data_IF_121874639663
#
_entry.id   IF_121874639663
#
_cell.length_a   1.000
_cell.length_b   1.000
_cell.length_c   1.000
_cell.angle_alpha   90.00
_cell.angle_beta   90.00
_cell.angle_gamma   90.00
#
_symmetry.space_group_name_H-M   'P 1'
#
loop_
_entity.id
_entity.type
_entity.pdbx_description
1 polymer ?
#
# COMPACT_ATOMS: atom_id res chain seq x y z
N UNK A 1 -12.31 -20.09 7.45
CA UNK A 1 -12.21 -19.44 8.38
C UNK A 1 -11.38 -18.15 7.36
N UNK A 2 -10.51 -18.60 6.72
CA UNK A 2 -9.42 -17.55 5.67
C UNK A 2 -10.18 -16.78 4.74
N UNK A 3 -11.51 -17.16 3.97
CA UNK A 3 -12.20 -16.27 3.42
C UNK A 3 -13.05 -15.23 3.99
N UNK A 4 -13.53 -15.19 5.42
CA UNK A 4 -14.15 -14.81 6.05
C UNK A 4 -13.62 -13.38 6.46
N UNK A 5 -12.06 -13.71 7.41
CA UNK A 5 -10.97 -13.12 7.46
C UNK A 5 -10.71 -11.31 6.44
N UNK A 6 -10.55 -12.53 5.08
CA UNK A 6 -10.36 -11.50 3.80
C UNK A 6 -11.38 -10.49 3.67
N UNK A 7 -12.42 -10.98 3.73
CA UNK A 7 -13.65 -9.94 3.40
C UNK A 7 -14.00 -9.10 4.47
N UNK A 8 -13.72 -9.27 5.97
CA UNK A 8 -13.60 -8.24 7.25
C UNK A 8 -12.91 -7.44 6.44
N UNK A 9 -11.31 -7.34 5.83
CA UNK A 9 -10.68 -6.81 5.51
C UNK A 9 -10.62 -5.87 4.64
N UNK A 10 -11.07 -6.34 3.46
CA UNK A 10 -11.55 -5.72 2.29
C UNK A 10 -12.13 -4.74 2.24
N UNK A 11 -13.25 -5.29 3.55
CA UNK A 11 -14.17 -3.77 3.77
C UNK A 11 -13.79 -2.75 4.43
N UNK A 12 -13.28 -3.23 5.46
CA UNK A 12 -11.93 -1.94 5.74
C UNK A 12 -11.22 -0.77 5.31
N UNK A 13 -10.32 -1.81 4.23
CA UNK A 13 -9.17 -1.29 3.76
C UNK A 13 -9.63 -0.79 2.37
N UNK A 14 -10.14 0.08 1.72
CA UNK A 14 -10.86 0.38 0.27
C UNK A 14 -9.54 0.99 -0.36
N UNK A 15 -9.50 0.50 -1.71
CA UNK A 15 -8.13 1.24 -2.44
C UNK A 15 -8.41 3.01 -2.49
N UNK A 16 -6.81 3.23 -3.16
CA UNK A 16 -6.98 4.57 -3.87
C UNK A 16 -7.60 4.79 -4.26
N UNK A 17 -8.38 4.63 -5.02
CA UNK A 17 -9.60 4.76 -5.93
C UNK A 17 -10.53 5.46 -4.78
N UNK A 18 -10.98 5.15 -3.63
CA UNK A 18 -12.00 5.73 -2.65
C UNK A 18 -11.37 6.93 -2.29
N UNK A 19 -10.31 7.21 -2.29
CA UNK A 19 -10.24 8.50 -1.85
C UNK A 19 -10.92 9.87 -1.80
N UNK A 20 -10.92 10.71 -1.19
CA UNK A 20 -11.87 11.74 -1.47
C UNK A 20 -11.01 12.72 -2.23
N UNK A 21 -11.98 13.26 -3.23
CA UNK A 21 -10.88 14.39 -3.91
C UNK A 21 -10.33 15.18 -3.25
N UNK A 22 -10.61 15.94 -2.26
CA UNK A 22 -10.46 17.02 -1.41
C UNK A 22 -8.47 16.22 -0.71
N UNK A 23 -8.41 15.19 -0.15
CA UNK A 23 -7.07 14.53 0.12
C UNK A 23 -6.25 14.56 -0.69
N UNK A 24 -6.93 13.75 -2.53
CA UNK A 24 -5.89 13.85 -3.33
C UNK A 24 -5.51 15.07 -4.03
N UNK A 25 -6.20 16.62 -3.38
CA UNK A 25 -5.82 17.71 -4.07
C UNK A 25 -4.79 18.35 -2.67
N UNK A 26 -3.98 17.73 -2.05
CA UNK A 26 -3.29 18.44 -0.51
C UNK A 26 -2.19 18.64 -1.34
N UNK A 27 -1.34 17.91 -2.29
CA UNK A 27 -0.51 18.46 -2.62
C UNK A 27 0.96 17.37 -1.90
N UNK A 28 2.35 17.83 -1.75
CA UNK A 28 3.27 17.22 -1.00
C UNK A 28 3.11 17.53 0.52
N UNK A 29 3.51 16.55 1.53
CA UNK A 29 3.84 17.46 2.31
C UNK A 29 4.30 18.48 3.08
N UNK A 30 5.66 18.63 2.33
CA UNK A 30 6.29 20.39 2.21
C UNK A 30 5.42 21.39 1.77
N UNK A 31 4.80 20.91 1.11
CA UNK A 31 3.67 22.05 0.36
C UNK A 31 2.90 22.42 1.80
N UNK A 32 1.95 21.12 2.48
CA UNK A 32 1.13 21.36 3.37
C UNK A 32 1.62 22.12 4.32
N UNK A 33 3.24 21.88 4.87
CA UNK A 33 3.83 22.13 6.22
C UNK A 33 3.52 24.00 5.55
N UNK A 34 4.17 24.31 4.21
CA UNK A 34 4.69 25.35 3.84
C UNK A 34 3.19 26.61 3.82
N UNK A 35 2.34 25.64 3.42
CA UNK A 35 1.21 26.87 3.51
C UNK A 35 0.32 26.50 4.30
N UNK A 36 0.22 25.77 5.69
CA UNK A 36 -0.08 26.20 6.92
C UNK A 36 0.73 27.08 7.76
N UNK A 37 1.79 26.53 7.49
CA UNK A 37 2.57 27.82 8.46
C UNK A 37 2.54 28.98 7.90
N UNK A 38 2.39 29.53 6.76
CA UNK A 38 2.28 30.66 6.00
C UNK A 38 0.65 31.36 6.32
N UNK A 39 -0.44 30.38 6.35
CA UNK A 39 -1.69 30.50 6.56
C UNK A 39 -1.46 31.10 7.89
N UNK A 40 -0.79 30.73 8.94
CA UNK A 40 -0.84 31.35 10.94
C UNK A 40 0.44 32.37 10.78
N UNK A 41 0.77 32.97 9.43
CA UNK A 41 1.51 33.82 9.21
C UNK A 41 2.73 34.15 9.75
N UNK A 42 3.34 32.43 10.01
CA UNK A 42 4.92 32.10 10.44
C UNK A 42 5.58 32.47 9.76
N UNK A 43 6.94 33.03 9.96
CA UNK A 43 8.32 32.87 9.36
C UNK A 43 8.91 31.40 9.77
N UNK A 44 9.77 30.72 8.68
CA UNK A 44 10.60 29.75 8.85
C UNK A 44 10.82 29.43 10.16
N UNK A 45 11.67 30.70 10.42
CA UNK A 45 12.50 30.94 12.25
C UNK A 45 11.54 30.71 13.41
N UNK A 46 10.77 31.39 12.78
CA UNK A 46 9.26 31.33 13.89
C UNK A 46 9.17 29.63 14.38
N UNK A 47 9.02 29.21 13.01
CA UNK A 47 8.43 27.57 13.15
C UNK A 47 9.62 26.36 13.32
N UNK A 48 10.84 26.88 13.09
CA UNK A 48 12.16 26.67 13.63
C UNK A 48 12.46 26.56 15.06
N UNK A 49 11.61 27.74 15.68
CA UNK A 49 12.00 27.83 17.27
C UNK A 49 10.75 26.72 18.10
N UNK A 50 9.58 26.80 17.15
CA UNK A 50 8.48 25.75 17.91
C UNK A 50 9.10 24.39 17.91
N UNK A 51 9.45 23.89 16.55
CA UNK A 51 10.05 22.31 16.74
C UNK A 51 11.48 22.05 17.78
N UNK A 52 12.10 23.27 17.88
CA UNK A 52 13.40 23.25 18.91
C UNK A 52 14.78 23.06 17.62
N UNK A 53 14.26 23.69 16.23
CA UNK A 53 15.34 23.12 15.21
C UNK A 53 15.94 24.65 14.17
N UNK A 54 16.46 24.31 13.32
CA UNK A 54 17.06 25.90 12.65
C UNK A 54 16.32 26.13 11.70
N UNK A 55 16.20 27.48 11.34
CA UNK A 55 15.48 27.64 9.55
C UNK A 55 15.82 26.94 8.76
N UNK A 56 17.48 26.51 8.96
CA UNK A 56 17.70 25.92 8.00
C UNK A 56 16.73 24.11 7.14
N UNK A 57 16.74 23.86 8.73
CA UNK A 57 16.04 22.49 8.82
C UNK A 57 14.78 22.98 7.56
N UNK A 58 14.23 23.74 8.52
CA UNK A 58 12.73 24.32 8.22
C UNK A 58 12.44 24.58 6.42
N UNK A 59 13.67 25.46 6.06
CA UNK A 59 13.67 25.33 4.95
C UNK A 59 14.07 24.40 4.16
N UNK A 60 14.55 23.67 4.03
CA UNK A 60 14.64 22.18 3.48
C UNK A 60 13.13 21.15 4.09
N UNK A 61 12.76 21.41 5.09
CA UNK A 61 11.48 20.75 5.31
C UNK A 61 10.67 21.46 4.13
N UNK A 62 10.58 21.87 3.79
CA UNK A 62 9.33 23.19 2.75
C UNK A 62 9.80 23.35 1.20
N UNK A 63 11.39 22.86 1.06
CA UNK A 63 11.49 22.75 -0.23
C UNK A 63 11.92 21.51 -0.91
N UNK A 64 11.41 19.92 -0.48
CA UNK A 64 10.95 18.65 -0.27
C UNK A 64 12.73 18.13 -0.63
N UNK A 65 13.50 19.08 -0.07
CA UNK A 65 14.97 18.67 -0.37
C UNK A 65 15.33 17.61 0.80
N UNK A 66 14.20 16.74 1.75
CA UNK A 66 14.72 15.82 2.83
C UNK A 66 13.63 15.34 2.78
N UNK A 67 14.17 13.73 3.50
CA UNK A 67 13.04 12.92 4.13
C UNK A 67 13.25 13.04 5.55
N UNK A 68 12.19 13.80 6.05
CA UNK A 68 12.29 13.72 7.40
C UNK A 68 11.36 13.02 8.08
N UNK A 69 11.72 12.51 9.60
CA UNK A 69 11.83 10.96 10.04
C UNK A 69 9.78 11.69 10.77
N UNK A 70 9.48 10.61 11.11
CA UNK A 70 7.84 10.45 11.50
C UNK A 70 7.98 11.39 12.36
N UNK A 71 9.05 11.50 13.37
CA UNK A 71 9.06 12.25 14.69
C UNK A 71 9.31 13.75 14.26
N UNK A 72 9.97 13.88 12.88
CA UNK A 72 9.94 15.02 13.00
C UNK A 72 8.96 15.77 12.54
N UNK A 73 7.91 15.10 11.58
CA UNK A 73 6.27 15.16 11.09
C UNK A 73 5.88 15.59 12.32
N UNK A 74 5.71 14.94 13.21
CA UNK A 74 5.02 14.99 14.34
C UNK A 74 5.30 15.87 14.89
N UNK A 75 5.74 16.25 15.42
CA UNK A 75 6.71 18.06 15.94
C UNK A 75 6.12 18.93 15.11
N UNK A 76 6.32 18.83 13.44
CA UNK A 76 5.52 20.19 12.89
C UNK A 76 4.45 20.04 12.77
N UNK A 77 3.93 18.90 12.89
CA UNK A 77 2.01 18.94 13.02
C UNK A 77 1.55 19.56 14.50
N UNK A 78 2.49 19.04 15.61
CA UNK A 78 1.95 20.03 16.88
C UNK A 78 2.25 21.52 16.93
N UNK A 79 3.44 21.70 16.41
CA UNK A 79 3.75 22.98 16.36
C UNK A 79 2.99 23.96 15.71
N UNK A 80 2.17 23.25 14.31
CA UNK A 80 0.94 23.79 13.18
C UNK A 80 -0.11 23.05 13.84
N UNK A 81 -0.45 22.86 14.78
CA UNK A 81 -2.14 22.30 15.15
C UNK A 81 -2.58 21.58 14.57
N UNK A 82 -1.82 20.51 13.96
CA UNK A 82 -2.41 19.61 13.01
C UNK A 82 -2.23 18.16 13.48
N UNK A 83 -3.27 17.31 13.38
CA UNK A 83 -2.53 15.86 13.20
C UNK A 83 -1.72 15.46 12.38
N UNK A 84 -1.12 14.14 12.24
CA UNK A 84 -0.39 14.12 11.67
C UNK A 84 -0.81 12.57 11.75
N UNK A 85 -2.06 12.04 10.13
CA UNK A 85 -2.16 10.90 9.75
C UNK A 85 -1.53 10.36 8.82
N UNK A 86 -0.99 9.20 9.04
CA UNK A 86 -0.08 8.06 8.39
C UNK A 86 -0.96 6.83 8.08
N UNK A 87 -1.06 6.05 6.82
CA UNK A 87 -1.95 5.38 6.84
C UNK A 87 -1.69 4.35 5.19
N UNK A 88 -1.79 2.93 5.44
CA UNK A 88 -1.20 2.35 3.97
C UNK A 88 -2.24 2.32 3.34
N UNK A 89 -2.64 2.28 2.47
CA UNK A 89 -3.85 2.45 1.62
C UNK A 89 -3.52 1.37 0.08
N UNK A 90 -4.42 0.48 0.10
CA UNK A 90 -3.94 -0.60 -1.03
C UNK A 90 -4.27 0.55 -2.69
N UNK A 91 -3.28 -0.18 -3.63
CA UNK A 91 -3.24 0.94 -4.87
C UNK A 91 -4.71 -0.26 -6.08
N UNK A 92 -5.41 -1.16 -5.07
CA UNK A 92 -6.15 -2.05 -5.88
C UNK A 92 -7.13 -2.70 -4.25
N UNK A 93 -8.21 -2.86 -4.68
CA UNK A 93 -8.75 -3.67 -3.40
C UNK A 93 -8.08 -5.19 -2.90
N UNK A 94 -8.42 -5.15 -1.55
CA UNK A 94 -7.16 -6.28 -1.33
C UNK A 94 -7.37 -7.76 -1.91
N UNK A 95 -8.68 -8.25 -1.87
CA UNK A 95 -9.81 -9.45 -2.16
C UNK A 95 -8.91 -9.78 -4.16
N UNK A 96 -8.80 -8.37 -5.08
CA UNK A 96 -8.20 -8.40 -6.18
C UNK A 96 -6.55 -8.91 -6.10
N UNK A 97 -5.95 -8.33 -4.85
CA UNK A 97 -4.79 -8.53 -4.57
C UNK A 97 -4.44 -9.94 -4.77
N UNK A 98 -5.07 -10.68 -3.22
CA UNK A 98 -5.22 -11.76 -3.32
C UNK A 98 -5.80 -13.06 -4.22
N UNK A 99 -6.34 -12.59 -5.16
CA UNK A 99 -7.15 -13.54 -6.40
C UNK A 99 -5.90 -13.24 -7.24
N UNK A 100 -5.04 -12.45 -7.67
CA UNK A 100 -4.33 -12.24 -8.62
C UNK A 100 -2.79 -13.02 -8.54
N UNK A 101 -2.72 -13.38 -7.35
CA UNK A 101 -1.61 -13.65 -6.11
C UNK A 101 -1.97 -15.32 -6.79
N UNK A 102 -2.78 -15.70 -6.62
CA UNK A 102 -3.43 -16.92 -6.43
C UNK A 102 -3.53 -17.55 -7.89
N UNK A 103 -3.59 -16.94 -8.73
CA UNK A 103 -3.61 -16.87 -10.10
C UNK A 103 -2.65 -16.92 -10.65
N UNK A 104 -1.66 -16.94 -10.54
CA UNK A 104 -0.12 -16.54 -11.03
C UNK A 104 0.45 -17.97 -10.28
N UNK A 105 0.18 -17.66 -8.88
CA UNK A 105 0.99 -19.07 -7.77
C UNK A 105 0.46 -20.26 -8.56
N UNK A 106 -0.89 -20.43 -9.16
CA UNK A 106 -1.55 -21.73 -9.03
C UNK A 106 -1.35 -22.08 -10.89
N UNK A 107 -0.94 -20.99 -11.48
CA UNK A 107 -0.46 -21.22 -12.65
C UNK A 107 1.22 -21.67 -13.10
N UNK A 108 1.99 -21.14 -12.14
CA UNK A 108 3.04 -21.33 -12.15
C UNK A 108 3.49 -22.85 -11.67
N UNK A 109 2.08 -23.31 -10.41
CA UNK A 109 2.59 -24.71 -10.33
C UNK A 109 2.41 -25.58 -10.65
N UNK A 110 0.97 -25.49 -11.66
CA UNK A 110 0.49 -26.31 -12.52
C UNK A 110 1.25 -26.62 -13.71
N UNK A 111 1.76 -25.34 -13.97
CA UNK A 111 2.93 -25.41 -15.47
C UNK A 111 4.12 -26.02 -14.41
N UNK A 112 4.66 -26.28 -13.82
CA UNK A 112 5.54 -27.20 -13.19
C UNK A 112 5.18 -28.50 -12.92
N UNK A 113 4.14 -28.59 -13.06
CA UNK A 113 3.39 -30.85 -12.59
C UNK A 113 3.86 -30.60 -14.27
N UNK A 114 3.02 -29.89 -15.10
CA UNK A 114 2.41 -30.24 -16.35
C UNK A 114 4.20 -30.44 -17.36
N UNK A 115 5.22 -29.79 -17.20
CA UNK A 115 6.63 -29.55 -17.31
C UNK A 115 6.88 -31.24 -16.99
N UNK A 116 7.21 -31.71 -15.75
CA UNK A 116 7.35 -33.06 -15.00
C UNK A 116 6.54 -34.40 -15.94
N UNK A 117 5.40 -33.66 -16.09
CA UNK A 117 4.84 -35.20 -16.96
C UNK A 117 4.74 -34.89 -18.32
N UNK A 118 5.10 -34.24 -19.13
CA UNK A 118 5.57 -34.37 -20.28
C UNK A 118 7.03 -34.86 -20.66
N UNK A 119 7.68 -35.04 -19.36
CA UNK A 119 9.36 -35.59 -19.42
C UNK A 119 8.61 -37.18 -19.40
N UNK A 120 7.57 -37.59 -18.62
CA UNK A 120 6.80 -38.82 -18.24
C UNK A 120 6.00 -38.73 -19.89
N UNK A 121 6.32 -38.57 -20.52
CA UNK A 121 5.24 -39.03 -22.13
C UNK A 121 3.65 -38.80 -22.00
N UNK A 122 3.49 -37.94 -20.48
CA UNK A 122 1.63 -37.78 -20.77
C UNK A 122 1.55 -36.57 -20.97
N UNK A 123 1.06 -35.61 -21.92
CA UNK A 123 0.39 -33.97 -22.24
C UNK A 123 -0.55 -34.18 -21.70
N UNK A 124 -1.23 -33.41 -20.36
CA UNK A 124 -2.55 -33.28 -20.35
C UNK A 124 -3.17 -32.56 -21.19
N UNK A 125 -4.54 -32.78 -21.24
CA UNK A 125 -5.58 -31.94 -22.17
C UNK A 125 -5.36 -29.97 -21.78
N UNK A 126 -5.48 -29.41 -22.63
CA UNK A 126 -5.79 -28.03 -22.40
C UNK A 126 -6.91 -27.70 -21.21
N UNK A 127 -8.24 -28.97 -21.68
CA UNK A 127 -9.16 -28.64 -20.18
C UNK A 127 -9.08 -28.55 -19.18
N UNK A 128 -8.46 -29.91 -18.91
CA UNK A 128 -7.52 -30.26 -17.58
C UNK A 128 -6.55 -29.35 -17.21
N UNK A 129 -5.71 -29.17 -17.40
CA UNK A 129 -4.90 -27.81 -17.17
C UNK A 129 -5.86 -26.43 -16.38
N UNK A 130 -6.82 -26.18 -17.03
CA UNK A 130 -7.47 -25.09 -16.91
C UNK A 130 -8.34 -25.23 -15.89
N UNK A 131 -8.93 -26.48 -15.39
CA UNK A 131 -9.57 -27.22 -14.35
C UNK A 131 -8.86 -26.96 -13.35
N UNK A 132 -7.75 -28.00 -13.10
CA UNK A 132 -6.44 -27.77 -11.81
C UNK A 132 -5.78 -26.79 -11.74
N UNK A 133 -5.91 -25.41 -12.86
CA UNK A 133 -5.70 -24.22 -11.85
C UNK A 133 -6.75 -23.35 -11.24
N UNK A 134 -8.03 -24.26 -11.78
CA UNK A 134 -8.63 -23.27 -10.88
C UNK A 134 -9.14 -23.68 -9.71
N UNK A 135 -9.27 -25.22 -9.65
CA UNK A 135 -9.39 -25.82 -8.03
C UNK A 135 -8.16 -25.32 -7.68
N UNK A 136 -6.53 -25.58 -8.06
CA UNK A 136 -5.58 -25.25 -7.30
C UNK A 136 -6.23 -23.76 -6.84
N UNK A 137 -6.22 -22.67 -7.45
CA UNK A 137 -6.05 -21.32 -7.22
C UNK A 137 -7.47 -20.79 -5.77
N UNK A 138 -8.43 -21.43 -5.85
CA UNK A 138 -9.57 -21.76 -4.87
C UNK A 138 -8.90 -22.46 -3.75
N UNK A 139 -8.04 -23.57 -3.83
CA UNK A 139 -7.52 -23.88 -2.44
C UNK A 139 -6.31 -23.27 -2.10
N UNK A 140 -5.43 -22.53 -2.90
CA UNK A 140 -4.43 -21.34 -2.13
C UNK A 140 -5.62 -20.16 -1.32
N UNK A 141 -6.64 -20.23 -1.91
CA UNK A 141 -7.29 -18.87 -1.41
C UNK A 141 -8.03 -19.12 0.07
N UNK A 142 -8.29 -20.51 0.12
CA UNK A 142 -9.43 -20.67 1.18
C UNK A 142 -8.44 -21.41 2.19
N UNK A 143 -7.97 -22.45 2.17
CA UNK A 143 -6.90 -23.25 3.10
C UNK A 143 -5.71 -23.24 3.31
N UNK A 144 -5.11 -22.74 2.12
CA UNK A 144 -3.69 -22.62 2.00
C UNK A 144 -3.06 -21.41 1.50
N UNK A 145 -3.23 -20.03 2.43
CA UNK A 145 -2.76 -18.27 1.83
C UNK A 145 -1.83 -18.66 2.06
N UNK A 146 -1.01 -19.24 2.98
CA UNK A 146 0.14 -18.73 3.06
C UNK A 146 1.67 -19.41 1.89
N UNK A 147 0.66 -20.09 1.45
CA UNK A 147 1.38 -20.48 0.27
C UNK A 147 1.34 -19.93 -1.38
N UNK A 148 0.82 -18.99 -0.37
CA UNK A 148 0.74 -17.91 -1.71
C UNK A 148 2.23 -17.18 -2.43
N UNK A 149 2.98 -17.25 -1.27
CA UNK A 149 4.40 -16.70 -0.86
C UNK A 149 5.53 -18.00 -1.08
#
# INVERSE_FOLDING_TARGET
>A
MEKLKLLQISERFKSVKHIPGWIKGLGSCSSQIKSIREAFGMTQKQLAKRIKSTQIIVSRLESNETNPTIETLTKVADALNCELIISFIPKIEIDAVVDKLADDTAEKLVNQSVANAAMELQKPNKKIIKHSKEDLKNDLINNRRSSLW
#
